data_IF_791209848381
#
_entry.id   IF_791209848381
#
_cell.length_a   1.000
_cell.length_b   1.000
_cell.length_c   1.000
_cell.angle_alpha   90.00
_cell.angle_beta   90.00
_cell.angle_gamma   90.00
#
_symmetry.space_group_name_H-M   'P 1'
#
loop_
_entity.id
_entity.type
_entity.pdbx_description
1 polymer ?
#
# COMPACT_ATOMS: atom_id res chain seq x y z
N UNK A 1 45.82 24.22 12.16
CA UNK A 1 46.04 24.20 10.34
C UNK A 1 45.19 23.74 9.90
N UNK A 2 44.35 23.49 8.98
CA UNK A 2 43.44 23.41 8.62
C UNK A 2 43.51 22.70 7.19
N UNK A 3 42.93 21.56 7.05
CA UNK A 3 42.61 20.91 5.17
C UNK A 3 41.16 20.84 5.31
N UNK A 4 40.37 21.82 4.29
CA UNK A 4 39.72 21.86 3.95
C UNK A 4 39.84 21.08 2.42
N UNK A 5 38.87 20.01 1.59
CA UNK A 5 39.23 19.19 0.57
C UNK A 5 37.47 19.59 0.28
N UNK A 6 37.27 20.62 -0.51
CA UNK A 6 35.75 21.09 -1.60
C UNK A 6 35.76 19.97 -2.37
N UNK A 7 34.76 19.24 -2.87
CA UNK A 7 34.38 18.63 -3.79
C UNK A 7 34.04 18.87 -5.05
N UNK A 8 34.72 19.14 -6.03
CA UNK A 8 34.18 20.02 -7.59
C UNK A 8 33.43 18.67 -7.98
N UNK A 9 32.05 18.95 -8.34
CA UNK A 9 31.42 18.36 -9.22
C UNK A 9 31.95 18.90 -10.73
N UNK A 10 32.87 18.05 -11.39
CA UNK A 10 32.80 17.92 -12.71
C UNK A 10 31.48 17.91 -13.44
N UNK A 11 31.05 18.61 -14.34
CA UNK A 11 30.02 18.79 -15.98
C UNK A 11 30.86 17.85 -16.81
N UNK A 12 30.27 16.55 -16.72
CA UNK A 12 30.40 15.87 -18.22
C UNK A 12 29.35 16.10 -18.99
N UNK A 13 29.81 16.53 -20.42
CA UNK A 13 28.83 16.75 -21.96
C UNK A 13 28.28 15.30 -22.42
N UNK A 14 27.19 15.71 -21.89
CA UNK A 14 26.23 14.36 -22.58
C UNK A 14 25.67 14.58 -24.10
N UNK A 15 26.42 14.11 -24.98
CA UNK A 15 26.12 14.10 -26.16
C UNK A 15 25.08 13.32 -26.96
N UNK A 16 23.92 13.98 -27.37
CA UNK A 16 23.04 13.42 -27.61
C UNK A 16 23.18 12.55 -29.14
N UNK A 17 22.73 11.20 -29.43
CA UNK A 17 22.93 9.95 -30.35
C UNK A 17 21.76 10.13 -30.83
N UNK A 18 21.18 10.65 -32.05
CA UNK A 18 20.08 10.86 -33.11
C UNK A 18 19.64 9.34 -33.32
N UNK A 19 18.91 8.84 -33.20
CA UNK A 19 18.39 7.81 -33.92
C UNK A 19 17.76 8.01 -34.82
N UNK A 20 17.85 7.87 -36.39
CA UNK A 20 17.09 8.52 -37.37
C UNK A 20 16.19 7.52 -37.60
N UNK A 21 14.66 7.79 -38.28
CA UNK A 21 14.00 6.88 -38.77
C UNK A 21 13.65 6.09 -40.00
N UNK A 22 13.39 5.18 -39.62
CA UNK A 22 12.49 4.77 -41.20
C UNK A 22 10.91 4.02 -40.84
N UNK A 23 10.28 4.60 -41.36
CA UNK A 23 9.09 4.57 -42.32
C UNK A 23 9.07 3.67 -43.30
N UNK A 24 8.32 3.03 -43.49
CA UNK A 24 8.11 2.76 -45.32
C UNK A 24 6.55 3.50 -45.34
N UNK A 25 6.74 3.97 -46.17
CA UNK A 25 4.99 4.94 -47.41
C UNK A 25 4.81 3.42 -48.10
N UNK A 26 3.39 3.93 -48.45
CA UNK A 26 2.76 3.34 -49.50
C UNK A 26 2.74 2.14 -49.90
N UNK A 27 1.66 1.82 -50.63
CA UNK A 27 0.53 1.83 -51.76
C UNK A 27 -0.53 1.60 -51.45
N UNK A 28 -1.44 2.89 -52.20
CA UNK A 28 -2.97 2.67 -52.84
C UNK A 28 -3.02 1.89 -53.90
N UNK A 29 -3.97 1.09 -54.01
CA UNK A 29 -4.40 0.27 -55.12
C UNK A 29 -6.09 0.46 -54.91
N UNK A 30 -6.53 1.64 -55.89
CA UNK A 30 -8.20 1.48 -56.07
C UNK A 30 -8.73 0.40 -56.99
N UNK A 31 -9.31 -0.04 -57.00
CA UNK A 31 -10.70 -0.82 -58.34
C UNK A 31 -11.89 -1.14 -57.90
N UNK A 32 -12.50 -0.11 -58.69
CA UNK A 32 -14.07 -0.03 -58.84
C UNK A 32 -14.90 -1.54 -59.57
N UNK A 33 -15.49 -1.50 -59.28
CA UNK A 33 -16.67 -2.22 -59.86
C UNK A 33 -18.17 -2.52 -59.42
N UNK A 34 -19.05 -1.89 -60.26
CA UNK A 34 -20.34 -1.92 -60.07
C UNK A 34 -21.09 -3.31 -60.33
N UNK A 35 -21.88 -3.83 -60.14
CA UNK A 35 -22.63 -5.11 -60.21
C UNK A 35 -24.20 -5.32 -59.97
N UNK A 36 -25.25 -4.17 -60.46
CA UNK A 36 -26.20 -4.56 -60.17
C UNK A 36 -27.15 -5.84 -60.46
N UNK A 37 -28.24 -6.53 -59.73
CA UNK A 37 -29.52 -7.11 -60.09
C UNK A 37 -29.82 -8.06 -59.16
N UNK A 38 -31.32 -7.31 -58.96
CA UNK A 38 -32.36 -8.22 -59.10
C UNK A 38 -32.65 -9.74 -58.32
N UNK A 39 -33.50 -10.00 -57.15
CA UNK A 39 -33.97 -11.25 -57.19
C UNK A 39 -34.50 -11.33 -56.11
N UNK A 40 -36.13 -11.49 -55.98
CA UNK A 40 -36.86 -11.56 -54.33
C UNK A 40 -37.34 -12.67 -54.66
N UNK A 41 -37.70 -13.12 -53.10
CA UNK A 41 -38.45 -14.00 -52.22
C UNK A 41 -38.10 -15.37 -52.06
N UNK A 42 -38.04 -15.95 -50.64
CA UNK A 42 -39.07 -16.22 -49.76
C UNK A 42 -38.91 -16.52 -48.25
N UNK A 43 -39.67 -16.60 -47.72
CA UNK A 43 -40.48 -16.06 -46.13
C UNK A 43 -40.00 -17.82 -45.84
N UNK A 44 -38.89 -17.96 -44.62
CA UNK A 44 -39.50 -19.07 -43.83
C UNK A 44 -39.08 -18.65 -42.28
N UNK A 45 -39.38 -19.12 -41.33
CA UNK A 45 -39.78 -18.27 -39.83
C UNK A 45 -39.09 -19.76 -39.23
N UNK A 46 -37.02 -19.30 -39.32
CA UNK A 46 -36.81 -20.26 -38.38
C UNK A 46 -34.95 -19.44 -38.28
N UNK A 47 -35.68 -18.42 -37.63
CA UNK A 47 -34.39 -16.96 -36.89
C UNK A 47 -34.86 -16.77 -35.75
N UNK A 48 -35.41 -17.26 -34.75
CA UNK A 48 -36.05 -16.57 -33.27
C UNK A 48 -35.50 -17.61 -32.36
N UNK A 49 -35.10 -18.24 -32.72
CA UNK A 49 -34.37 -19.39 -31.55
C UNK A 49 -32.91 -19.37 -31.25
N UNK A 50 -31.97 -18.82 -31.91
CA UNK A 50 -30.64 -18.84 -31.58
C UNK A 50 -30.26 -17.08 -31.26
N UNK A 51 -31.18 -16.28 -31.48
CA UNK A 51 -30.73 -15.04 -30.92
C UNK A 51 -30.90 -14.74 -29.13
N UNK A 52 -31.47 -16.07 -28.31
CA UNK A 52 -31.84 -15.68 -27.07
C UNK A 52 -30.67 -16.69 -26.11
N UNK A 53 -30.19 -17.37 -26.69
CA UNK A 53 -29.36 -18.25 -26.37
C UNK A 53 -27.92 -18.46 -26.01
N UNK A 54 -27.43 -16.89 -27.12
CA UNK A 54 -26.00 -16.12 -26.80
C UNK A 54 -26.60 -15.29 -25.43
N UNK A 55 -27.58 -14.18 -25.37
CA UNK A 55 -27.50 -13.52 -24.29
C UNK A 55 -28.06 -14.09 -23.13
N UNK A 56 -28.00 -15.58 -22.76
CA UNK A 56 -27.99 -16.34 -21.54
C UNK A 56 -26.34 -16.51 -21.28
N UNK A 57 -25.73 -17.05 -22.14
CA UNK A 57 -24.28 -17.14 -21.93
C UNK A 57 -23.43 -16.23 -21.36
N UNK A 58 -23.74 -15.05 -21.85
CA UNK A 58 -22.95 -13.97 -22.02
C UNK A 58 -22.91 -13.21 -19.94
N UNK A 59 -24.31 -13.53 -19.54
CA UNK A 59 -23.92 -13.24 -18.10
C UNK A 59 -23.70 -13.88 -17.01
N UNK A 60 -23.06 -14.76 -17.28
CA UNK A 60 -22.69 -16.25 -16.43
C UNK A 60 -21.08 -16.02 -15.88
N UNK A 61 -20.34 -15.21 -16.83
CA UNK A 61 -18.38 -15.07 -16.75
C UNK A 61 -18.35 -13.49 -16.05
N UNK A 62 -19.03 -12.71 -15.43
CA UNK A 62 -18.99 -11.29 -14.69
C UNK A 62 -18.92 -11.84 -13.16
N UNK A 63 -19.37 -12.77 -12.30
CA UNK A 63 -18.68 -13.31 -11.04
C UNK A 63 -17.05 -13.70 -11.32
N UNK A 64 -16.34 -12.80 -11.90
CA UNK A 64 -14.81 -13.14 -11.05
C UNK A 64 -15.15 -12.45 -9.96
N UNK A 65 -14.79 -13.09 -9.09
CA UNK A 65 -14.33 -12.97 -7.51
C UNK A 65 -12.94 -12.36 -7.85
N UNK A 66 -13.17 -11.18 -7.69
CA UNK A 66 -11.96 -9.96 -7.63
C UNK A 66 -10.95 -10.04 -6.17
N UNK A 67 -9.60 -10.18 -6.47
CA UNK A 67 -9.11 -10.79 -5.41
C UNK A 67 -9.38 -10.27 -3.83
N UNK A 68 -9.43 -10.81 -3.16
CA UNK A 68 -10.19 -10.59 -1.69
C UNK A 68 -8.83 -10.34 -0.89
N UNK A 69 -8.60 -9.47 -1.19
CA UNK A 69 -7.87 -8.77 -0.03
C UNK A 69 -9.11 -8.76 0.79
N UNK A 70 -8.68 -9.27 2.34
CA UNK A 70 -9.88 -9.35 3.17
C UNK A 70 -9.92 -7.86 3.40
N UNK A 71 -11.23 -7.28 3.37
CA UNK A 71 -12.36 -6.78 3.46
C UNK A 71 -11.32 -4.85 3.83
N UNK A 72 -9.84 -5.11 4.09
CA UNK A 72 -9.88 -4.08 4.68
C UNK A 72 -9.06 -2.88 3.45
N UNK A 73 -9.69 -1.67 3.70
CA UNK A 73 -9.16 -1.05 2.68
C UNK A 73 -7.58 -0.24 3.06
N UNK A 74 -6.98 -0.59 4.76
CA UNK A 74 -5.50 -0.29 4.55
C UNK A 74 -4.95 -1.81 4.69
N UNK A 75 -4.11 -1.39 4.23
CA UNK A 75 -2.69 -3.05 3.42
C UNK A 75 -2.30 -3.34 5.35
N UNK A 76 -2.79 -4.93 5.19
CA UNK A 76 -1.86 -5.36 6.46
C UNK A 76 -0.65 -5.22 6.32
N UNK A 77 0.62 -4.87 7.59
CA UNK A 77 1.68 -5.00 7.63
C UNK A 77 2.43 -3.87 6.92
N UNK A 78 1.68 -2.66 6.32
CA UNK A 78 1.92 -1.34 5.86
C UNK A 78 2.80 -0.25 6.62
N UNK A 79 2.72 -0.90 7.76
CA UNK A 79 3.48 -0.13 8.94
C UNK A 79 4.47 -0.31 9.94
N UNK A 80 4.94 -2.03 9.68
CA UNK A 80 5.67 -2.80 10.36
C UNK A 80 7.17 -2.18 9.92
N UNK A 81 7.74 -1.89 11.23
CA UNK A 81 9.28 -1.82 10.90
C UNK A 81 9.50 -0.69 10.92
N UNK A 82 8.08 0.50 11.32
CA UNK A 82 7.89 1.94 11.96
C UNK A 82 7.19 2.32 12.68
N UNK A 83 8.43 3.28 13.78
CA UNK A 83 8.06 3.38 15.21
C UNK A 83 6.90 4.35 15.28
N UNK A 84 5.36 4.02 14.71
CA UNK A 84 4.56 5.11 14.50
C UNK A 84 3.95 5.66 15.84
N UNK A 85 4.13 5.27 16.86
CA UNK A 85 3.40 5.53 17.70
C UNK A 85 4.45 6.93 18.53
N UNK A 86 5.36 7.13 17.73
CA UNK A 86 6.83 7.80 18.57
C UNK A 86 6.56 9.51 17.74
N UNK A 87 6.47 10.30 18.00
CA UNK A 87 6.77 11.63 17.26
C UNK A 87 7.59 11.85 16.39
N UNK A 88 7.27 11.95 15.25
CA UNK A 88 8.23 12.13 13.97
C UNK A 88 8.86 13.60 13.96
N UNK A 89 10.08 13.75 14.17
CA UNK A 89 10.73 15.14 13.84
C UNK A 89 9.33 16.27 12.95
N UNK A 90 10.23 17.67 13.47
CA UNK A 90 9.32 18.46 12.55
C UNK A 90 9.93 18.27 11.27
N UNK A 91 8.88 18.23 10.11
CA UNK A 91 9.10 18.10 8.74
C UNK A 91 8.35 17.25 7.64
N UNK A 92 9.06 17.02 6.11
CA UNK A 92 7.91 16.86 5.18
C UNK A 92 8.99 15.43 4.80
N UNK A 93 8.36 14.14 4.63
CA UNK A 93 8.48 12.91 4.71
C UNK A 93 8.00 12.29 3.64
N UNK A 94 8.55 12.04 2.45
CA UNK A 94 7.99 10.88 1.92
C UNK A 94 8.57 9.30 2.14
N UNK A 95 7.11 8.59 2.06
CA UNK A 95 7.36 7.17 2.16
C UNK A 95 6.82 6.13 1.41
N UNK A 96 7.74 5.32 0.79
CA UNK A 96 7.33 4.13 -0.35
C UNK A 96 7.39 3.15 0.15
N UNK A 97 6.80 2.34 -0.05
CA UNK A 97 6.78 0.97 0.03
C UNK A 97 6.32 0.00 -1.15
N UNK A 98 6.82 -0.97 -1.53
CA UNK A 98 6.51 -1.89 -2.51
C UNK A 98 6.66 -3.74 -1.77
N UNK A 99 5.72 -3.99 -1.87
CA UNK A 99 5.49 -5.64 -2.28
C UNK A 99 5.40 -6.10 -3.28
N UNK A 100 6.27 -7.57 -3.35
CA UNK A 100 5.99 -8.21 -4.44
C UNK A 100 5.71 -10.02 -3.53
N UNK A 101 4.74 -10.44 -4.28
CA UNK A 101 4.07 -11.83 -3.84
C UNK A 101 3.52 -12.12 -4.21
N UNK A 102 3.38 -13.68 -3.59
CA UNK A 102 2.32 -14.71 -4.27
C UNK A 102 1.54 -15.66 -3.41
N UNK A 103 0.47 -15.34 -3.87
CA UNK A 103 -0.70 -15.85 -2.74
C UNK A 103 -0.86 -17.60 -3.54
N UNK A 104 -0.93 -18.12 -2.43
CA UNK A 104 -1.01 -20.01 -3.42
C UNK A 104 -2.41 -20.18 -2.97
N UNK A 105 -3.31 -19.90 -4.55
CA UNK A 105 -4.78 -19.92 -4.79
C UNK A 105 -4.88 -21.48 -5.33
N UNK A 106 -6.30 -22.20 -5.64
CA UNK A 106 -6.10 -23.20 -6.08
C UNK A 106 -7.73 -22.82 -6.68
N UNK A 107 -7.09 -23.31 -7.95
CA UNK A 107 -6.24 -24.44 -8.88
C UNK A 107 -5.04 -22.59 -9.08
N UNK A 108 -3.72 -23.10 -8.93
CA UNK A 108 -2.90 -22.31 -9.66
C UNK A 108 -1.91 -20.87 -8.38
N UNK A 109 -1.17 -20.27 -8.76
CA UNK A 109 -1.09 -19.19 -8.04
C UNK A 109 -1.63 -17.39 -8.43
N UNK A 110 -1.34 -16.75 -7.21
CA UNK A 110 -2.01 -15.50 -7.92
C UNK A 110 -0.75 -14.59 -7.16
N UNK A 111 0.06 -14.21 -8.52
CA UNK A 111 1.38 -13.02 -8.22
C UNK A 111 0.60 -11.63 -7.89
N UNK A 112 1.17 -10.99 -7.02
CA UNK A 112 0.77 -9.50 -6.44
C UNK A 112 1.56 -8.40 -6.55
N UNK A 113 1.65 -7.05 -6.81
CA UNK A 113 1.98 -6.42 -6.51
C UNK A 113 1.61 -5.32 -5.81
N UNK A 114 1.98 -4.71 -4.50
CA UNK A 114 1.70 -3.36 -4.26
C UNK A 114 2.53 -2.35 -3.70
N UNK A 115 2.29 -0.82 -4.20
CA UNK A 115 3.21 0.47 -4.42
C UNK A 115 2.14 1.28 -3.12
N UNK A 116 2.58 0.95 -2.17
CA UNK A 116 2.29 2.74 -1.41
C UNK A 116 3.23 3.84 -1.13
N UNK A 117 2.60 4.86 -2.03
CA UNK A 117 3.85 6.27 -1.36
C UNK A 117 2.60 7.49 -0.52
N UNK A 118 3.12 7.51 0.49
CA UNK A 118 2.61 8.52 0.97
C UNK A 118 3.64 9.80 1.59
N UNK A 119 2.98 11.01 2.11
CA UNK A 119 3.31 12.26 2.51
C UNK A 119 2.93 12.15 3.86
N UNK A 120 4.23 12.53 4.70
CA UNK A 120 4.02 12.82 5.95
C UNK A 120 4.16 14.16 6.39
N UNK A 121 3.33 14.64 6.71
CA UNK A 121 4.20 15.80 7.57
C UNK A 121 4.08 16.16 8.92
N UNK A 122 4.93 16.34 9.90
CA UNK A 122 4.91 16.28 10.74
C UNK A 122 4.99 17.99 11.30
N UNK A 123 4.01 18.90 11.63
CA UNK A 123 3.60 20.48 11.38
C UNK A 123 4.65 20.27 13.45
N UNK A 124 4.64 22.00 12.83
CA UNK A 124 5.12 22.19 14.53
C UNK A 124 4.48 22.64 15.05
N UNK A 125 2.96 22.18 15.12
CA UNK A 125 1.81 22.32 16.01
C UNK A 125 1.82 21.56 16.99
N UNK A 126 0.78 22.02 18.37
CA UNK A 126 0.68 21.09 19.40
C UNK A 126 -0.60 21.37 19.35
N UNK A 127 -1.17 20.24 20.24
CA UNK A 127 -2.94 20.00 20.45
C UNK A 127 -2.80 19.41 21.66
N UNK A 128 -2.98 19.28 22.82
CA UNK A 128 -3.33 18.57 23.87
C UNK A 128 -2.05 17.89 24.45
N UNK A 129 -1.36 18.56 24.23
CA UNK A 129 0.14 17.99 24.42
C UNK A 129 1.12 17.13 23.40
N UNK A 130 0.03 16.52 22.32
CA UNK A 130 0.57 16.03 21.11
C UNK A 130 0.92 16.72 20.15
N UNK A 131 2.22 16.34 19.39
CA UNK A 131 2.38 16.32 17.95
C UNK A 131 1.03 16.24 16.57
N UNK A 132 0.77 17.77 15.87
CA UNK A 132 0.18 17.66 14.69
C UNK A 132 0.31 16.69 13.68
N UNK A 133 0.15 15.79 12.86
CA UNK A 133 0.72 15.31 12.17
C UNK A 133 -0.32 15.13 10.81
N UNK A 134 0.25 15.25 9.74
CA UNK A 134 -0.46 14.61 8.47
C UNK A 134 -0.22 13.71 7.23
N UNK A 135 -0.97 13.01 6.55
CA UNK A 135 -0.84 11.81 5.65
C UNK A 135 -1.54 12.23 4.43
N UNK A 136 -1.39 12.05 3.71
CA UNK A 136 -1.80 11.80 2.07
C UNK A 136 -0.83 10.53 1.49
N UNK A 137 -2.04 9.31 1.32
CA UNK A 137 -1.39 7.96 0.88
C UNK A 137 -2.22 7.94 -0.37
N UNK A 138 -1.77 7.15 -1.10
CA UNK A 138 -1.73 7.14 -2.93
C UNK A 138 -1.05 4.94 -2.98
N UNK A 139 -1.99 4.30 -2.47
CA UNK A 139 -1.77 3.22 -3.07
C UNK A 139 -1.70 2.55 -4.47
N UNK A 140 -1.09 1.84 -5.09
CA UNK A 140 -1.33 1.38 -7.05
C UNK A 140 -1.09 -0.34 -6.64
N UNK A 141 -1.95 -0.94 -6.89
CA UNK A 141 -2.02 -2.52 -6.82
C UNK A 141 -1.96 -3.40 -8.53
N UNK A 142 -0.76 -4.38 -8.19
CA UNK A 142 -1.29 -4.81 -9.56
C UNK A 142 -1.71 -6.56 -9.47
N UNK A 143 -2.22 -7.02 -10.06
CA UNK A 143 -2.24 -8.88 -9.67
C UNK A 143 -3.01 -9.48 -10.35
N UNK A 144 -2.27 -10.67 -11.14
CA UNK A 144 -2.62 -11.29 -11.91
C UNK A 144 -3.02 -12.71 -11.32
N UNK A 145 -4.68 -12.86 -10.82
CA UNK A 145 -5.31 -13.75 -10.54
C UNK A 145 -5.50 -15.08 -10.95
N UNK A 146 -4.90 -16.13 -10.91
CA UNK A 146 -4.81 -17.56 -10.98
C UNK A 146 -3.93 -17.86 -12.17
N UNK A 147 -2.82 -17.06 -12.46
CA UNK A 147 -1.69 -16.99 -13.46
C UNK A 147 -2.52 -16.24 -14.98
N UNK A 148 -3.47 -15.46 -14.75
CA UNK A 148 -4.28 -14.56 -15.98
C UNK A 148 -3.78 -13.34 -16.15
N UNK A 149 -4.13 -12.52 -17.17
CA UNK A 149 -3.37 -11.20 -17.37
C UNK A 149 -3.16 -10.35 -16.26
N UNK A 150 -1.85 -9.88 -16.02
CA UNK A 150 -1.80 -8.78 -14.92
C UNK A 150 -2.88 -7.53 -14.89
N UNK A 151 -3.73 -7.44 -14.08
CA UNK A 151 -4.74 -6.00 -13.67
C UNK A 151 -3.95 -5.63 -12.88
N UNK A 152 -4.09 -4.23 -13.14
CA UNK A 152 -3.49 -3.22 -11.80
C UNK A 152 -4.11 -2.05 -12.18
N UNK A 153 -4.17 -0.88 -11.18
CA UNK A 153 -4.83 0.57 -10.86
C UNK A 153 -4.44 1.12 -9.56
N UNK A 154 -4.82 2.36 -9.05
CA UNK A 154 -4.69 2.85 -8.19
C UNK A 154 -5.67 2.44 -6.97
N UNK A 155 -5.43 2.37 -5.95
CA UNK A 155 -5.88 1.89 -5.07
C UNK A 155 -7.13 3.28 -4.35
N UNK A 156 -7.59 3.06 -3.60
CA UNK A 156 -8.06 3.99 -2.09
C UNK A 156 -7.34 5.03 -1.95
N UNK A 157 -7.29 6.11 -1.90
CA UNK A 157 -6.43 7.34 -1.80
C UNK A 157 -6.93 7.60 -0.08
N UNK A 158 -5.75 7.74 1.09
CA UNK A 158 -6.13 7.98 2.24
C UNK A 158 -5.49 9.72 2.48
N UNK A 159 -6.26 10.36 3.10
CA UNK A 159 -6.20 11.19 3.92
C UNK A 159 -6.37 11.74 5.62
N UNK A 160 -5.15 11.33 6.24
CA UNK A 160 -5.49 11.31 7.78
C UNK A 160 -4.79 12.63 8.20
N UNK A 161 -5.41 12.65 9.89
CA UNK A 161 -4.68 13.52 10.54
C UNK A 161 -4.19 12.20 11.99
N UNK A 162 -2.99 12.90 12.77
CA UNK A 162 -2.57 12.45 13.75
C UNK A 162 -2.10 13.46 14.82
N UNK A 163 -2.71 12.62 15.96
CA UNK A 163 -1.84 13.53 17.58
C UNK A 163 -0.90 12.30 17.82
N UNK A 164 0.40 12.52 18.25
CA UNK A 164 1.58 11.75 18.58
C UNK A 164 2.11 12.56 19.72
N UNK A 165 1.64 11.58 20.88
CA UNK A 165 2.05 11.72 22.45
C UNK A 165 3.31 11.68 22.53
N UNK A 166 4.41 11.98 23.64
CA UNK A 166 5.57 11.42 24.16
C UNK A 166 5.18 11.43 25.43
N UNK A 167 5.16 10.08 26.06
CA UNK A 167 4.45 9.34 27.00
C UNK A 167 5.76 9.34 28.32
N UNK A 168 7.47 9.89 27.84
CA UNK A 168 8.36 9.73 28.61
C UNK A 168 8.84 8.17 28.80
N UNK A 169 10.16 8.12 28.88
CA UNK A 169 10.85 6.92 29.06
C UNK A 169 10.91 6.42 27.54
N UNK A 170 10.87 6.90 26.40
CA UNK A 170 11.13 6.46 25.35
C UNK A 170 9.89 5.34 24.85
N UNK A 171 8.99 6.22 25.67
CA UNK A 171 6.94 5.54 24.89
C UNK A 171 6.70 6.64 24.33
N UNK A 172 6.13 6.16 23.34
CA UNK A 172 5.20 7.03 22.47
C UNK A 172 3.38 6.44 21.76
N UNK A 173 2.60 7.48 22.08
CA UNK A 173 1.30 7.02 21.51
C UNK A 173 1.19 7.32 20.55
N UNK A 174 -0.19 7.53 19.25
CA UNK A 174 -0.82 8.42 18.67
C UNK A 174 -1.67 7.51 17.65
N UNK A 175 -2.89 8.30 18.07
CA UNK A 175 -3.95 8.09 17.45
C UNK A 175 -4.49 8.71 16.05
N UNK A 176 -4.45 8.21 14.97
CA UNK A 176 -4.56 8.87 13.46
C UNK A 176 -6.21 8.68 13.25
N UNK A 177 -6.72 9.47 12.54
CA UNK A 177 -8.22 9.34 11.98
C UNK A 177 -7.98 9.78 10.99
N UNK A 178 -8.36 8.87 9.28
CA UNK A 178 -8.42 9.25 8.23
C UNK A 178 -9.13 8.58 7.67
N UNK A 179 -9.98 9.39 6.33
CA UNK A 179 -10.61 8.43 5.21
C UNK A 179 -9.74 7.72 4.14
N UNK A 180 -10.73 6.74 3.69
CA UNK A 180 -10.61 6.24 2.21
C UNK A 180 -11.34 6.53 1.33
N UNK A 181 -10.88 7.14 -0.29
CA UNK A 181 -12.13 7.76 -0.59
C UNK A 181 -11.91 6.58 -2.27
N UNK A 182 -13.16 6.46 -2.26
CA UNK A 182 -12.92 5.82 -3.99
C UNK A 182 -12.31 6.19 -5.01
N UNK A 183 -11.94 5.69 -5.34
CA UNK A 183 -11.52 5.68 -7.12
C UNK A 183 -12.12 4.47 -8.22
N UNK A 184 -12.21 5.16 -8.91
CA UNK A 184 -12.86 4.42 -10.33
C UNK A 184 -11.96 3.64 -10.83
N UNK A 185 -11.68 2.82 -9.85
CA UNK A 185 -10.41 1.93 -10.80
C UNK A 185 -11.78 0.43 -10.03
N UNK A 186 -11.10 -1.01 -10.59
CA UNK A 186 -11.43 -1.94 -9.72
C UNK A 186 -10.67 -2.40 -8.71
N UNK A 187 -9.72 -1.78 -8.21
CA UNK A 187 -9.27 -2.32 -7.03
C UNK A 187 -9.80 -1.46 -5.70
N UNK A 188 -11.18 -0.78 -5.53
CA UNK A 188 -11.15 0.13 -4.70
C UNK A 188 -12.84 -0.38 -4.64
N UNK A 189 -13.23 -0.21 -3.46
CA UNK A 189 -14.58 -0.52 -3.18
C UNK A 189 -15.21 0.56 -3.71
N UNK A 190 -16.92 0.95 -4.20
CA UNK A 190 -17.48 1.98 -4.47
C UNK A 190 -17.77 3.14 -3.37
N UNK A 191 -17.04 3.00 -2.15
CA UNK A 191 -17.64 3.75 -0.85
C UNK A 191 -16.55 4.27 -0.24
N UNK A 192 -16.25 4.91 0.59
CA UNK A 192 -15.64 5.92 1.36
C UNK A 192 -15.37 5.00 2.55
N UNK A 193 -14.16 5.11 3.64
CA UNK A 193 -13.91 4.11 4.49
C UNK A 193 -13.28 5.48 5.69
N UNK A 194 -14.00 4.95 6.87
CA UNK A 194 -12.93 5.72 8.17
C UNK A 194 -12.04 4.71 8.51
N UNK A 195 -10.93 5.08 9.04
CA UNK A 195 -9.75 4.62 9.69
C UNK A 195 -9.74 5.16 10.83
N UNK A 196 -9.35 4.26 12.23
CA UNK A 196 -8.70 4.59 12.66
C UNK A 196 -7.52 4.05 13.64
N UNK A 197 -6.52 4.14 13.51
CA UNK A 197 -5.12 4.11 14.09
C UNK A 197 -5.02 4.13 15.37
N UNK A 198 -4.57 3.71 16.45
CA UNK A 198 -3.64 3.53 17.73
C UNK A 198 -2.34 2.65 17.29
N UNK A 199 -1.59 3.48 18.20
CA UNK A 199 -0.06 3.03 18.21
C UNK A 199 0.45 3.34 19.11
N UNK A 200 1.63 2.39 19.61
CA UNK A 200 1.98 2.56 20.81
C UNK A 200 3.45 2.14 20.63
N UNK A 201 4.62 3.21 20.61
CA UNK A 201 5.54 2.65 20.29
C UNK A 201 7.01 2.35 21.24
N UNK A 202 7.81 1.80 21.62
CA UNK A 202 8.83 2.28 22.31
C UNK A 202 9.83 2.23 21.68
N UNK A 203 10.87 3.74 21.83
CA UNK A 203 11.83 3.83 21.15
C UNK A 203 13.52 4.00 21.81
N UNK A 204 13.97 2.98 22.41
CA UNK A 204 14.77 3.22 23.87
C UNK A 204 15.85 2.08 23.29
N UNK A 205 16.84 2.42 24.24
CA UNK A 205 18.11 1.54 23.85
C UNK A 205 18.41 0.65 22.93
N UNK A 206 18.29 1.25 21.90
CA UNK A 206 18.67 0.46 20.21
C UNK A 206 17.52 -0.11 19.97
N UNK A 207 16.21 -0.23 20.95
CA UNK A 207 14.98 -1.34 20.32
C UNK A 207 13.74 0.02 19.47
N UNK A 208 13.45 -0.47 18.56
CA UNK A 208 12.05 -0.06 18.22
C UNK A 208 10.97 -1.32 18.31
N UNK A 209 10.03 -1.27 19.43
CA UNK A 209 8.73 -2.18 19.67
C UNK A 209 7.52 -1.19 19.30
N UNK A 210 7.09 -2.09 18.24
CA UNK A 210 5.80 -1.07 18.10
C UNK A 210 4.47 -2.16 18.03
N UNK A 211 3.55 -1.66 18.60
CA UNK A 211 2.15 -2.09 18.23
C UNK A 211 0.82 -1.11 17.39
N UNK A 212 0.58 -1.74 16.60
CA UNK A 212 -0.10 -0.32 15.82
C UNK A 212 -1.32 -1.16 15.29
N UNK A 213 -2.79 -0.96 15.71
CA UNK A 213 -3.70 -1.39 15.86
C UNK A 213 -4.48 -0.12 14.64
N UNK A 214 -5.25 -1.11 13.74
CA UNK A 214 -6.54 -0.35 12.93
C UNK A 214 -7.93 -0.66 13.00
N UNK A 215 -8.49 0.40 12.54
CA UNK A 215 -10.13 -0.35 12.87
C UNK A 215 -11.01 0.50 12.07
N UNK A 216 -11.28 -0.01 10.70
CA UNK A 216 -11.71 0.39 9.65
C UNK A 216 -13.13 0.43 9.91
N UNK A 217 -14.07 1.01 9.49
CA UNK A 217 -15.89 1.39 9.05
C UNK A 217 -15.59 1.59 7.51
N UNK A 218 -16.91 1.02 6.90
CA UNK A 218 -17.38 1.66 5.41
C UNK A 218 -18.66 2.76 5.68
N UNK A 219 -18.64 3.81 5.14
CA UNK A 219 -19.84 4.30 5.19
C UNK A 219 -20.75 4.46 4.22
N UNK A 220 -20.63 3.33 3.23
CA UNK A 220 -21.98 2.81 2.73
C UNK A 220 -22.63 2.50 3.31
N UNK A 221 -24.39 2.49 3.14
CA UNK A 221 -25.21 1.78 4.04
C UNK A 221 -25.70 0.55 2.58
N UNK A 222 -25.18 0.36 1.38
CA UNK A 222 -25.60 -0.75 0.45
C UNK A 222 -24.62 -0.62 -0.49
N UNK A 223 -23.93 -1.24 0.05
CA UNK A 223 -22.60 -2.08 -1.24
C UNK A 223 -23.87 -3.00 -2.62
N UNK A 224 -22.77 -2.67 -3.67
CA UNK A 224 -23.31 -3.16 -4.77
C UNK A 224 -23.81 -4.47 -4.90
N UNK A 225 -24.45 -4.97 -5.71
CA UNK A 225 -25.40 -6.56 -5.27
C UNK A 225 -24.23 -7.48 -5.49
N UNK A 226 -24.20 -8.48 -4.18
CA UNK A 226 -23.27 -9.39 -4.09
C UNK A 226 -21.81 -8.88 -3.71
N UNK A 227 -21.46 -7.80 -3.21
CA UNK A 227 -20.65 -7.46 -2.32
C UNK A 227 -21.43 -6.74 -1.41
N UNK A 228 -20.19 -7.21 0.05
CA UNK A 228 -20.32 -7.21 1.75
C UNK A 228 -18.47 -6.49 1.72
N UNK A 229 -18.86 -5.44 2.44
CA UNK A 229 -18.02 -4.48 3.18
C UNK A 229 -17.79 -4.29 4.64
N UNK A 230 -16.93 -5.36 5.11
CA UNK A 230 -17.29 -5.58 6.31
C UNK A 230 -16.42 -4.52 7.07
N UNK A 231 -16.38 -4.12 8.29
CA UNK A 231 -16.01 -3.07 9.51
C UNK A 231 -14.15 -4.23 9.38
N UNK A 232 -13.12 -3.84 9.54
CA UNK A 232 -12.24 -4.80 9.85
C UNK A 232 -11.24 -4.30 10.67
N UNK A 233 -10.60 -5.17 11.26
CA UNK A 233 -9.33 -5.16 12.39
C UNK A 233 -8.32 -5.31 11.75
N UNK A 234 -6.61 -4.41 11.68
CA UNK A 234 -5.40 -4.91 11.54
C UNK A 234 -4.77 -4.64 12.52
N UNK A 235 -3.61 -5.56 12.90
CA UNK A 235 -2.53 -5.18 13.91
C UNK A 235 -1.00 -5.59 13.33
N UNK A 236 -0.01 -4.72 13.40
CA UNK A 236 1.07 -4.91 12.77
C UNK A 236 1.56 -4.58 14.31
N UNK A 237 2.64 -5.40 13.79
CA UNK A 237 3.85 -5.99 15.51
C UNK A 237 4.95 -5.21 14.74
N UNK A 238 5.88 -4.56 15.44
CA UNK A 238 7.21 -4.72 15.32
C UNK A 238 8.77 -5.18 16.32
N UNK A 239 9.53 -5.69 16.17
CA UNK A 239 10.22 -5.78 16.73
C UNK A 239 11.90 -5.76 16.69
N UNK A 240 12.69 -4.57 16.45
CA UNK A 240 13.99 -4.08 15.81
C UNK A 240 14.74 -3.94 16.46
N UNK A 241 15.66 -4.30 16.11
CA UNK A 241 17.35 -3.44 16.95
C UNK A 241 17.78 -2.82 16.62
N UNK A 242 18.87 -1.60 16.63
CA UNK A 242 19.50 -0.92 15.76
C UNK A 242 20.99 -1.38 15.92
N UNK A 243 21.67 -1.85 15.10
CA UNK A 243 23.60 -2.07 15.43
C UNK A 243 23.99 -0.95 14.59
N UNK A 244 24.15 0.32 15.28
CA UNK A 244 24.62 1.71 14.47
C UNK A 244 23.79 1.91 13.23
N UNK A 245 24.17 1.91 12.09
CA UNK A 245 23.50 2.41 10.86
C UNK A 245 22.63 0.79 10.24
N UNK A 246 22.43 -0.03 10.92
CA UNK A 246 21.77 -1.44 10.29
C UNK A 246 20.77 -1.67 11.41
N UNK A 247 19.28 -1.53 11.21
CA UNK A 247 18.28 -2.46 11.77
C UNK A 247 17.74 -3.77 11.25
N UNK A 248 18.08 -4.99 12.55
CA UNK A 248 17.67 -5.84 12.16
C UNK A 248 16.60 -6.25 13.17
N UNK A 249 15.23 -6.82 12.88
CA UNK A 249 14.46 -7.92 13.78
C UNK A 249 13.82 -8.61 13.20
N UNK A 250 12.27 -8.74 13.91
CA UNK A 250 11.28 -9.30 13.76
C UNK A 250 9.85 -8.78 13.44
N UNK A 251 9.04 -9.19 12.36
CA UNK A 251 7.51 -8.57 12.04
C UNK A 251 6.77 -9.48 11.82
N UNK A 252 5.25 -8.91 12.62
CA UNK A 252 4.15 -9.87 12.09
C UNK A 252 3.40 -8.80 11.76
N UNK A 253 2.12 -9.35 11.24
CA UNK A 253 0.73 -8.53 11.04
C UNK A 253 -0.53 -9.77 11.43
N UNK A 254 -1.32 -9.05 11.46
CA UNK A 254 -2.62 -9.60 11.49
C UNK A 254 -3.62 -8.89 10.66
N UNK A 255 -4.79 -9.56 10.09
CA UNK A 255 -5.84 -9.03 9.95
C UNK A 255 -7.33 -9.79 9.97
N UNK A 256 -8.11 -9.52 10.17
CA UNK A 256 -9.84 -9.86 10.29
C UNK A 256 -10.50 -8.95 9.86
N UNK A 257 -11.61 -9.66 9.00
CA UNK A 257 -12.94 -9.27 8.90
C UNK A 257 -13.93 -9.19 10.67
N UNK A 258 -14.11 -8.13 10.58
CA UNK A 258 -15.59 -7.94 12.02
C UNK A 258 -16.75 -8.92 11.54
N UNK A 259 -17.65 -9.22 12.19
CA UNK A 259 -18.77 -10.36 11.97
C UNK A 259 -19.87 -8.88 11.22
N UNK A 260 -20.42 -9.44 9.91
CA UNK A 260 -21.41 -8.46 9.13
C UNK A 260 -22.67 -9.32 10.02
N UNK A 261 -23.99 -8.56 9.47
CA UNK A 261 -25.11 -9.01 9.81
C UNK A 261 -25.80 -10.23 8.11
N UNK A 262 -25.07 -10.65 7.36
CA UNK A 262 -25.21 -11.59 6.07
C UNK A 262 -24.71 -12.71 6.43
N UNK A 263 -25.55 -13.61 6.16
CA UNK A 263 -25.41 -14.82 6.68
C UNK A 263 -24.77 -15.57 5.95
N UNK A 264 -24.66 -15.12 4.74
CA UNK A 264 -23.71 -15.97 3.39
C UNK A 264 -22.29 -15.33 3.73
N UNK A 265 -22.23 -14.02 4.49
CA UNK A 265 -20.23 -14.00 4.54
C UNK A 265 -19.97 -14.90 5.31
N UNK A 266 -18.68 -15.46 5.21
CA UNK A 266 -17.68 -15.90 5.66
C UNK A 266 -16.56 -14.79 5.98
N UNK A 267 -16.38 -14.18 7.08
CA UNK A 267 -14.85 -13.48 7.88
C UNK A 267 -13.94 -13.77 7.55
N UNK A 268 -12.78 -12.94 6.43
CA UNK A 268 -11.81 -13.23 6.21
C UNK A 268 -11.13 -13.12 7.28
N UNK A 269 -9.61 -13.58 7.03
CA UNK A 269 -8.41 -13.35 8.05
C UNK A 269 -7.17 -14.07 7.69
N UNK A 270 -5.70 -13.01 8.24
CA UNK A 270 -4.65 -13.23 8.18
C UNK A 270 -3.86 -13.23 9.24
N UNK A 271 -2.60 -13.90 9.27
CA UNK A 271 -1.59 -14.31 10.04
C UNK A 271 -0.52 -13.99 9.78
N UNK A 272 0.46 -13.31 9.54
CA UNK A 272 1.79 -13.40 8.66
C UNK A 272 2.72 -12.59 9.86
N UNK A 273 4.03 -13.62 9.08
CA UNK A 273 5.20 -13.53 10.19
C UNK A 273 6.42 -13.18 9.26
N UNK A 274 7.54 -12.45 9.79
CA UNK A 274 8.47 -12.07 8.78
C UNK A 274 9.75 -11.54 9.68
N UNK A 275 10.97 -11.65 8.72
CA UNK A 275 12.53 -10.66 9.25
C UNK A 275 12.46 -9.59 8.12
N UNK A 276 12.97 -8.72 9.05
CA UNK A 276 13.10 -7.11 8.61
C UNK A 276 14.77 -6.95 9.10
N UNK A 277 15.41 -5.96 8.00
CA UNK A 277 16.67 -5.65 7.91
C UNK A 277 16.54 -3.82 7.23
N UNK A 278 17.33 -3.11 8.26
CA UNK A 278 17.14 -1.92 7.56
C UNK A 278 18.54 -1.23 7.64
N UNK A 279 18.53 -0.18 6.90
CA UNK A 279 20.17 0.81 6.47
C UNK A 279 19.62 2.11 6.55
N UNK A 280 20.57 3.23 7.70
CA UNK A 280 20.23 4.24 7.35
C UNK A 280 21.90 5.03 6.88
N UNK A 281 21.27 5.32 5.64
CA UNK A 281 22.46 6.39 4.49
C UNK A 281 22.69 7.66 5.55
N UNK A 282 22.09 8.13 6.38
CA UNK A 282 21.90 9.17 6.57
C UNK A 282 20.78 10.23 6.23
N UNK A 283 20.70 10.72 4.84
CA UNK A 283 19.56 11.32 4.25
C UNK A 283 18.42 10.44 3.74
N UNK A 284 18.54 8.95 3.57
CA UNK A 284 17.62 7.90 3.44
C UNK A 284 17.68 7.14 4.57
N UNK A 285 16.72 5.92 4.90
CA UNK A 285 16.73 4.96 5.54
C UNK A 285 15.65 4.20 4.26
N UNK A 286 16.56 2.60 4.51
CA UNK A 286 15.70 1.85 3.38
C UNK A 286 15.55 0.75 4.26
N UNK A 287 14.25 0.03 4.20
CA UNK A 287 14.15 -1.78 4.85
C UNK A 287 13.81 -2.21 3.83
N UNK A 288 14.02 -3.63 3.66
CA UNK A 288 13.89 -4.77 3.45
C UNK A 288 13.25 -5.95 4.31
N UNK A 289 12.03 -6.51 4.02
CA UNK A 289 11.46 -7.66 4.44
C UNK A 289 10.39 -8.40 3.80
N UNK A 290 10.87 -10.33 4.67
CA UNK A 290 9.87 -11.02 4.18
C UNK A 290 8.88 -11.56 4.92
N UNK A 291 7.77 -11.43 4.76
CA UNK A 291 6.84 -11.86 5.26
C UNK A 291 5.56 -13.33 4.47
N UNK A 292 5.30 -14.07 5.54
CA UNK A 292 4.63 -15.44 5.02
C UNK A 292 3.58 -15.60 6.34
N UNK A 293 2.57 -15.62 5.20
CA UNK A 293 1.24 -16.00 6.52
C UNK A 293 1.38 -17.21 6.63
N UNK A 294 1.21 -17.21 8.23
CA UNK A 294 1.18 -18.73 9.13
C UNK A 294 -0.41 -19.28 9.29
N UNK A 295 -1.26 -17.85 9.40
CA UNK A 295 -2.56 -18.63 8.94
C UNK A 295 -3.39 -17.70 8.09
N UNK A 296 -4.56 -18.79 8.02
CA UNK A 296 -5.46 -17.76 6.35
C UNK A 296 -7.11 -18.84 7.13
N UNK A 297 -7.86 -17.83 6.81
CA UNK A 297 -8.98 -17.81 7.24
C UNK A 297 -9.88 -17.53 6.27
N UNK A 298 -10.66 -18.28 5.26
CA UNK A 298 -11.09 -17.44 4.10
C UNK A 298 -10.94 -16.32 3.18
N UNK A 299 -9.43 -16.34 3.48
CA UNK A 299 -8.30 -15.55 2.74
C UNK A 299 -7.82 -15.95 1.08
N UNK A 300 -8.34 -17.34 0.18
CA UNK A 300 -8.63 -17.38 -0.39
C UNK A 300 -6.49 -17.86 -1.00
N UNK A 301 -5.98 -18.48 0.52
CA UNK A 301 -4.56 -18.90 0.37
C UNK A 301 -3.72 -18.35 0.70
N UNK A 302 -2.05 -18.82 1.28
CA UNK A 302 -1.24 -18.07 1.97
C UNK A 302 -0.59 -16.89 1.02
N UNK A 303 -0.16 -16.07 1.32
CA UNK A 303 0.86 -15.24 1.05
C UNK A 303 1.90 -15.05 1.50
N UNK A 304 2.94 -14.92 0.74
CA UNK A 304 4.17 -14.99 0.65
C UNK A 304 5.07 -13.78 -0.35
N UNK A 305 5.37 -12.67 0.65
CA UNK A 305 5.14 -11.22 -0.03
C UNK A 305 6.70 -10.55 0.67
N UNK A 306 8.35 -10.40 -0.14
CA UNK A 306 9.12 -9.27 -0.33
C UNK A 306 8.87 -8.24 -0.35
N UNK A 307 9.40 -7.37 0.31
CA UNK A 307 9.09 -5.67 0.94
C UNK A 307 10.04 -4.86 0.62
N UNK A 308 9.93 -3.68 0.19
CA UNK A 308 10.91 -2.48 0.51
C UNK A 308 10.54 -1.28 0.43
N UNK A 309 11.12 -0.17 1.68
CA UNK A 309 10.74 0.69 1.91
C UNK A 309 11.89 1.90 1.86
N UNK A 310 11.66 3.06 1.24
CA UNK A 310 12.36 4.11 1.64
C UNK A 310 11.69 5.58 2.29
N UNK A 311 12.55 5.72 3.55
CA UNK A 311 11.75 6.91 3.77
C UNK A 311 13.24 7.59 3.86
N UNK A 312 12.17 8.94 2.96
CA UNK A 312 13.26 10.26 2.54
C UNK A 312 12.56 11.39 3.37
N UNK A 313 13.39 12.26 4.23
CA UNK A 313 13.08 13.53 4.98
C UNK A 313 13.37 14.38 3.45
N UNK A 314 12.36 14.80 2.86
CA UNK A 314 12.84 16.05 2.11
C UNK A 314 12.79 17.25 2.52
N UNK A 315 11.88 17.70 3.55
CA UNK A 315 12.96 18.58 4.63
C UNK A 315 12.24 18.17 5.96
N UNK A 316 13.74 18.50 6.79
CA UNK A 316 13.73 18.30 8.10
C UNK A 316 14.00 19.43 9.15
N UNK A 317 13.30 19.77 10.23
CA UNK A 317 14.23 20.77 11.51
C UNK A 317 15.73 20.13 11.76
N UNK A 318 16.34 20.67 11.55
CA UNK A 318 18.20 20.41 11.91
C UNK A 318 17.98 20.31 13.68
N UNK A 319 17.19 21.30 14.24
CA UNK A 319 16.80 21.63 15.88
C UNK A 319 16.92 20.07 16.54
N UNK A 320 15.59 19.29 15.64
CA UNK A 320 15.23 17.96 16.23
C UNK A 320 15.90 16.92 15.69
N UNK A 321 16.40 17.34 15.02
CA UNK A 321 17.67 16.04 14.35
C UNK A 321 18.55 15.47 14.83
N UNK A 322 18.99 16.42 15.43
CA UNK A 322 19.92 15.43 16.24
C UNK A 322 19.34 15.12 17.82
N UNK A 323 20.06 13.72 17.99
CA UNK A 323 19.97 12.79 19.19
C UNK A 323 19.51 13.78 20.47
N UNK A 324 18.46 13.24 21.40
CA UNK A 324 18.91 14.45 22.90
C UNK A 324 20.07 13.89 23.30
N UNK A 325 21.20 14.10 22.64
CA UNK A 325 22.67 14.01 23.79
C UNK A 325 22.19 15.08 24.68
N UNK A 326 21.68 14.93 25.39
CA UNK A 326 21.66 16.26 27.02
C UNK A 326 21.40 15.32 28.00
N UNK A 327 22.31 15.47 28.75
CA UNK A 327 22.00 14.90 30.24
C UNK A 327 22.67 13.35 30.59
N UNK A 328 23.70 12.97 30.61
CA UNK A 328 24.21 13.20 31.82
C UNK A 328 25.63 13.25 32.10
N UNK A 329 26.04 14.85 32.44
CA UNK A 329 27.12 15.08 32.99
C UNK A 329 26.41 15.22 34.51
N UNK A 330 26.35 14.43 35.38
CA UNK A 330 26.71 14.49 36.86
C UNK A 330 27.67 14.56 37.21
N UNK A 331 27.87 15.90 37.80
CA UNK A 331 29.29 16.19 38.47
C UNK A 331 28.87 15.22 39.49
N UNK A 332 30.49 14.02 39.74
CA UNK A 332 31.30 13.69 40.58
C UNK A 332 32.26 14.82 41.17
N UNK A 333 31.93 15.90 41.95
CA UNK A 333 32.72 16.46 42.70
C UNK A 333 31.79 15.56 44.04
N UNK A 334 32.32 15.04 44.81
CA UNK A 334 33.47 15.06 46.06
C UNK A 334 33.65 13.82 46.21
#
# INVERSE_FOLDING_TARGET
MPYSKAWQWNRGEIRGVAVAGMLPEDTAREASGRGEASGARSRGPLRRGLAAACLAWGVSCLAGSGPAEAGSAAQPGQSVGLPVGAQIPHGLYWITATNFGVRQTTPGVTPLNVNTTTLAWSTPWELAGARVQFFLGAPYSAVAPQDSAWQSGFGQPLLAGQLAWDLGNDFGFSYLLGGYFPSQTRFTTQTSSLTHRFALSYVGNDWNLTAHLFYGHFLGDRPPPGAVYPDYMNLDLTATRNFGKWQIGAVAFGSTDLPTGVASYRPQGQIAVGGLIGYNFGPVNLQAFVTRDVIDRNYGGRDTRAWLRAIVPLYQDKREAAPNRTLVTREQSQ
#
